data_IF_710023974493
#
_entry.id   IF_710023974493
#
_cell.length_a   1.000
_cell.length_b   1.000
_cell.length_c   1.000
_cell.angle_alpha   90.00
_cell.angle_beta   90.00
_cell.angle_gamma   90.00
#
_symmetry.space_group_name_H-M   'P 1'
#
loop_
_entity.id
_entity.type
_entity.pdbx_description
1 polymer ?
#
# COMPACT_ATOMS: atom_id res chain seq x y z
N UNK A 1 -11.07 4.12 11.31
CA UNK A 1 -10.22 4.30 12.59
C UNK A 1 -9.30 3.07 12.12
N UNK A 2 -9.63 2.00 12.31
CA UNK A 2 -8.62 0.23 12.28
C UNK A 2 -8.05 0.24 10.98
N UNK A 3 -8.62 0.99 9.86
CA UNK A 3 -7.46 1.01 8.44
C UNK A 3 -6.20 2.19 9.06
N UNK A 4 -6.48 3.12 9.51
CA UNK A 4 -5.13 3.53 9.67
C UNK A 4 -3.99 2.84 10.84
N UNK A 5 -5.07 2.49 11.69
CA UNK A 5 -4.43 1.68 12.72
C UNK A 5 -3.46 0.57 12.23
N UNK A 6 -4.13 -0.04 10.87
CA UNK A 6 -3.14 -0.74 9.86
C UNK A 6 -1.76 -0.64 9.34
N UNK A 7 -2.11 1.04 9.27
CA UNK A 7 -1.05 1.92 8.46
C UNK A 7 0.30 2.39 8.87
N UNK A 8 -0.27 2.79 10.11
CA UNK A 8 0.74 3.08 11.44
C UNK A 8 1.81 1.70 12.06
N UNK A 9 0.95 0.49 11.68
CA UNK A 9 1.18 -0.32 12.15
C UNK A 9 2.81 -0.84 10.65
N UNK A 10 1.94 -0.63 9.09
CA UNK A 10 2.83 -1.06 8.27
C UNK A 10 4.03 0.24 8.03
N UNK A 11 3.98 1.04 8.39
CA UNK A 11 5.05 2.22 8.54
C UNK A 11 6.00 1.75 9.35
N UNK A 12 5.73 1.11 10.36
CA UNK A 12 6.68 0.85 11.44
C UNK A 12 7.83 -0.35 10.99
N UNK A 13 6.73 -1.37 10.71
CA UNK A 13 7.58 -2.08 10.19
C UNK A 13 8.27 -2.37 8.71
N UNK A 14 7.72 -1.75 7.49
CA UNK A 14 8.01 -2.48 6.59
C UNK A 14 8.76 -1.38 5.86
N UNK A 15 9.48 0.09 6.71
CA UNK A 15 10.75 0.75 6.64
C UNK A 15 11.90 0.08 6.71
N UNK A 16 11.47 -0.76 8.08
CA UNK A 16 12.66 -1.39 8.63
C UNK A 16 12.52 -2.60 8.05
N UNK A 17 11.74 -3.52 7.56
CA UNK A 17 11.92 -4.19 6.61
C UNK A 17 12.71 -4.01 5.37
N UNK A 18 12.44 -2.99 4.48
CA UNK A 18 13.49 -2.34 3.81
C UNK A 18 14.94 -2.28 3.88
N UNK A 19 15.08 -1.90 5.02
CA UNK A 19 16.47 -1.52 5.76
C UNK A 19 17.05 -2.69 5.93
N UNK A 20 17.01 -3.67 6.41
CA UNK A 20 17.57 -4.86 6.57
C UNK A 20 17.72 -5.48 5.53
N UNK A 21 16.83 -5.39 4.59
CA UNK A 21 16.65 -6.15 3.08
C UNK A 21 17.76 -5.72 2.47
N UNK A 22 17.92 -4.34 2.35
CA UNK A 22 18.96 -3.58 1.47
C UNK A 22 20.28 -4.39 2.01
N UNK A 23 20.71 -4.15 3.42
CA UNK A 23 22.21 -4.78 3.83
C UNK A 23 21.73 -6.76 3.84
N UNK A 24 21.24 -7.28 3.71
CA UNK A 24 21.10 -9.01 4.18
C UNK A 24 20.59 -9.95 2.88
N UNK A 25 19.95 -8.78 2.09
CA UNK A 25 19.20 -10.08 1.04
C UNK A 25 20.16 -10.32 0.22
N UNK A 26 20.32 -12.04 0.01
CA UNK A 26 21.06 -12.88 -0.90
C UNK A 26 20.69 -12.38 -1.94
N UNK A 27 21.73 -13.14 -3.20
CA UNK A 27 21.15 -12.99 -4.67
C UNK A 27 19.63 -13.52 -4.89
N UNK A 28 19.72 -15.21 -4.01
CA UNK A 28 18.49 -15.33 -4.37
C UNK A 28 17.18 -14.81 -3.78
N UNK A 29 17.12 -13.98 -3.21
CA UNK A 29 16.29 -12.98 -2.40
C UNK A 29 15.68 -11.90 -3.20
N UNK A 30 16.86 -11.27 -4.07
CA UNK A 30 16.77 -10.10 -4.99
C UNK A 30 16.15 -10.59 -5.80
N UNK A 31 16.33 -12.21 -6.48
CA UNK A 31 15.59 -12.40 -7.70
C UNK A 31 14.38 -12.82 -7.21
N UNK A 32 13.97 -13.15 -6.24
CA UNK A 32 12.48 -13.53 -5.72
C UNK A 32 12.20 -11.62 -5.69
N UNK A 33 12.76 -10.72 -5.46
CA UNK A 33 12.26 -9.46 -5.36
C UNK A 33 11.82 -8.87 -6.53
N UNK A 34 12.53 -9.24 -7.63
CA UNK A 34 12.31 -8.95 -8.95
C UNK A 34 11.43 -9.45 -9.82
N UNK A 35 11.14 -11.17 -9.58
CA UNK A 35 9.94 -11.73 -10.29
C UNK A 35 8.61 -11.07 -9.00
N UNK A 36 8.98 -11.07 -8.20
CA UNK A 36 7.00 -10.20 -7.22
C UNK A 36 7.13 -8.82 -7.70
N UNK A 37 8.28 -8.17 -8.52
CA UNK A 37 7.84 -6.78 -8.36
C UNK A 37 7.10 -6.89 -10.71
N UNK A 38 8.03 -7.69 -10.88
CA UNK A 38 7.39 -8.20 -12.57
C UNK A 38 6.14 -8.23 -12.21
N UNK A 39 5.25 -9.21 -11.83
CA UNK A 39 3.76 -9.82 -11.61
C UNK A 39 3.41 -8.30 -11.04
N UNK A 40 3.67 -6.82 -10.23
CA UNK A 40 3.17 -5.25 -10.30
C UNK A 40 3.12 -4.96 -11.30
N UNK A 41 4.15 -5.37 -12.31
CA UNK A 41 4.44 -4.75 -13.83
C UNK A 41 3.58 -4.96 -14.43
N UNK A 42 2.65 -6.38 -14.73
CA UNK A 42 2.19 -7.18 -15.65
C UNK A 42 0.81 -6.60 -15.32
N UNK A 43 0.37 -6.37 -13.70
CA UNK A 43 -0.88 -5.75 -13.82
C UNK A 43 -1.18 -4.77 -13.89
N UNK A 44 -0.15 -3.40 -14.11
CA UNK A 44 -0.34 -2.35 -14.43
C UNK A 44 -0.53 -2.31 -15.92
N UNK A 45 -0.23 -3.11 -16.54
CA UNK A 45 -0.82 -3.32 -18.18
C UNK A 45 -1.70 -3.84 -18.59
N UNK A 46 -2.67 -4.13 -17.46
CA UNK A 46 -3.85 -5.03 -17.18
C UNK A 46 -5.09 -4.70 -16.91
N UNK A 47 -6.15 -4.77 -16.94
CA UNK A 47 -7.39 -4.98 -16.13
C UNK A 47 -7.42 -4.31 -14.47
N UNK A 48 -7.10 -4.08 -13.67
CA UNK A 48 -7.32 -3.50 -12.33
C UNK A 48 -8.62 -4.36 -11.35
N UNK A 49 -8.11 -5.35 -11.00
CA UNK A 49 -8.90 -5.97 -9.90
C UNK A 49 -8.34 -5.63 -8.53
N UNK A 50 -9.00 -5.05 -7.43
CA UNK A 50 -8.01 -5.06 -6.56
C UNK A 50 -7.83 -6.05 -5.88
N UNK A 51 -8.67 -7.50 -5.90
CA UNK A 51 -8.65 -8.55 -4.89
C UNK A 51 -7.38 -9.28 -5.80
N UNK A 52 -7.50 -8.93 -6.97
CA UNK A 52 -6.08 -9.61 -7.43
C UNK A 52 -4.56 -9.07 -7.28
N UNK A 53 -4.62 -7.30 -7.77
CA UNK A 53 -3.64 -6.61 -7.70
C UNK A 53 -3.28 -6.68 -6.19
N UNK A 54 -4.13 -7.46 -5.00
CA UNK A 54 -3.85 -7.02 -3.89
C UNK A 54 -3.07 -7.83 -3.12
N UNK A 55 -3.04 -8.85 -3.70
CA UNK A 55 -2.16 -10.67 -3.51
C UNK A 55 -0.90 -10.16 -4.15
N UNK A 56 -0.15 -9.68 -5.41
CA UNK A 56 0.98 -9.48 -5.71
C UNK A 56 1.35 -8.15 -4.92
N UNK A 57 0.71 -7.01 -4.52
CA UNK A 57 1.25 -6.04 -3.56
C UNK A 57 1.58 -6.67 -2.02
N UNK A 58 0.75 -7.37 -1.80
CA UNK A 58 0.75 -7.90 -0.30
C UNK A 58 2.17 -9.26 -0.51
N UNK A 59 2.27 -9.59 -1.62
CA UNK A 59 3.66 -10.89 -1.96
C UNK A 59 5.29 -9.63 -1.85
N UNK A 60 4.75 -9.05 -2.79
CA UNK A 60 5.96 -7.80 -2.79
C UNK A 60 6.21 -7.36 -1.65
N UNK A 61 5.20 -6.66 -0.38
CA UNK A 61 6.47 -6.13 0.89
C UNK A 61 6.32 -7.48 1.62
N UNK A 62 5.57 -8.52 1.56
CA UNK A 62 6.52 -9.88 2.52
C UNK A 62 7.37 -10.47 2.14
N UNK A 63 8.05 -10.66 0.35
CA UNK A 63 9.38 -10.84 0.19
C UNK A 63 10.16 -9.63 0.44
N UNK A 64 10.03 -8.06 1.16
CA UNK A 64 10.64 -7.36 1.36
C UNK A 64 11.39 -7.76 2.91
N UNK A 65 10.13 -8.36 3.58
CA UNK A 65 10.20 -8.75 5.11
C UNK A 65 11.49 -10.20 5.46
N UNK A 66 10.76 -11.06 4.27
CA UNK A 66 11.66 -11.76 3.95
C UNK A 66 13.20 -12.01 3.61
N UNK A 67 13.36 -11.00 2.79
CA UNK A 67 14.70 -10.04 2.54
C UNK A 67 15.42 -9.94 3.55
N UNK A 68 14.83 -9.41 5.03
CA UNK A 68 15.30 -8.70 5.81
C UNK A 68 16.21 -9.54 6.91
N UNK A 69 15.96 -10.84 6.53
CA UNK A 69 16.42 -12.14 7.33
C UNK A 69 16.30 -11.58 8.84
N UNK A 70 15.47 -11.39 9.52
CA UNK A 70 14.69 -10.42 10.74
C UNK A 70 13.74 -12.00 11.21
N UNK A 71 14.07 -12.98 11.97
CA UNK A 71 13.15 -14.22 11.76
C UNK A 71 11.92 -13.47 12.98
N UNK A 72 12.05 -12.15 13.56
CA UNK A 72 11.02 -12.06 14.87
C UNK A 72 10.30 -10.82 13.64
N UNK A 73 10.52 -10.10 12.63
CA UNK A 73 10.09 -9.37 11.37
C UNK A 73 8.99 -10.04 10.42
N UNK A 74 9.76 -11.01 10.33
CA UNK A 74 9.30 -12.21 9.34
C UNK A 74 7.91 -12.41 9.98
N UNK A 75 7.92 -13.79 11.30
CA UNK A 75 7.04 -13.90 11.80
C UNK A 75 5.87 -12.88 11.90
N UNK A 76 6.19 -11.73 12.47
CA UNK A 76 5.28 -10.59 12.73
C UNK A 76 4.51 -10.38 11.53
N UNK A 77 5.55 -10.27 10.44
CA UNK A 77 4.33 -10.06 9.28
C UNK A 77 3.71 -10.74 8.45
N UNK A 78 4.43 -12.09 8.40
CA UNK A 78 3.04 -12.95 8.62
C UNK A 78 1.95 -13.43 8.96
N UNK A 79 2.39 -13.47 10.37
CA UNK A 79 1.15 -14.14 11.31
C UNK A 79 -0.15 -12.21 11.02
N UNK A 80 0.11 -11.17 10.13
CA UNK A 80 -0.27 -10.49 10.06
C UNK A 80 -1.33 -10.51 8.68
N UNK A 81 -0.64 -11.60 7.51
CA UNK A 81 -0.57 -11.59 6.18
C UNK A 81 -2.46 -10.92 5.81
N UNK A 82 -3.21 -11.74 6.72
CA UNK A 82 -4.32 -11.70 5.98
C UNK A 82 -5.05 -10.09 6.55
N UNK A 83 -4.23 -9.72 7.68
CA UNK A 83 -5.19 -8.21 7.69
C UNK A 83 -4.54 -7.50 7.05
N UNK A 84 -3.25 -7.19 6.37
CA UNK A 84 -2.61 -7.04 5.77
C UNK A 84 -3.55 -6.72 3.92
N UNK A 85 -3.28 -7.98 3.58
CA UNK A 85 -4.25 -8.31 2.54
C UNK A 85 -5.83 -7.78 2.19
N UNK A 86 -5.89 -7.76 3.42
CA UNK A 86 -7.36 -6.98 3.44
C UNK A 86 -7.46 -5.50 3.63
N UNK A 87 -6.26 -5.27 4.64
CA UNK A 87 -5.99 -3.88 4.15
C UNK A 87 -5.58 -3.32 2.51
N UNK A 88 -4.70 -3.87 2.20
CA UNK A 88 -4.19 -3.17 0.66
C UNK A 88 -5.85 -3.92 -0.10
N UNK A 89 -5.69 -4.65 -0.43
CA UNK A 89 -7.41 -4.96 -1.09
C UNK A 89 -7.80 -3.18 -0.99
N UNK A 90 -8.60 -2.84 0.37
CA UNK A 90 -9.19 -1.51 0.13
C UNK A 90 -8.82 -0.68 -0.03
N UNK A 91 -7.81 -0.31 0.07
CA UNK A 91 -6.71 0.71 -0.10
C UNK A 91 -6.89 1.03 -1.38
N UNK A 92 -6.33 -0.38 -2.28
CA UNK A 92 -6.57 0.03 -3.88
C UNK A 92 -8.10 -0.27 -3.97
N UNK A 93 -8.87 -0.54 -3.96
CA UNK A 93 -10.28 -0.07 -4.09
C UNK A 93 -10.45 1.41 -4.29
N UNK A 94 -10.02 2.17 -3.35
CA UNK A 94 -9.78 3.21 -3.40
C UNK A 94 -9.03 4.27 -3.65
N UNK A 95 -7.79 4.10 -3.91
CA UNK A 95 -6.65 4.41 -5.15
C UNK A 95 -7.04 4.62 -6.42
N UNK A 96 -7.66 3.32 -6.68
CA UNK A 96 -8.19 3.50 -7.76
C UNK A 96 -9.49 4.15 -8.61
N UNK A 97 -9.71 4.70 -7.62
CA UNK A 97 -10.54 6.15 -7.84
C UNK A 97 -9.90 6.90 -8.40
N UNK A 98 -8.78 7.45 -8.37
CA UNK A 98 -7.55 8.58 -8.60
C UNK A 98 -6.64 7.67 -9.94
N UNK A 99 -6.86 7.59 -11.32
CA UNK A 99 -6.27 7.20 -11.97
C UNK A 99 -5.02 7.20 -11.91
N UNK A 100 -4.36 8.55 -11.60
CA UNK A 100 -2.66 9.17 -11.20
C UNK A 100 -2.30 8.35 -9.82
N UNK A 101 -3.10 7.88 -9.08
CA UNK A 101 -2.55 7.13 -7.59
C UNK A 101 -2.07 5.82 -8.25
N UNK A 102 -2.21 5.21 -9.15
CA UNK A 102 -1.79 3.94 -9.21
C UNK A 102 -0.34 3.88 -9.70
N UNK A 103 -0.35 4.97 -10.74
CA UNK A 103 0.82 5.19 -11.25
C UNK A 103 1.92 5.50 -10.56
N UNK A 104 1.91 6.39 -9.72
CA UNK A 104 2.80 6.60 -8.24
C UNK A 104 3.11 5.64 -7.48
N UNK A 105 1.76 4.82 -7.06
CA UNK A 105 2.06 3.77 -6.21
C UNK A 105 3.47 3.08 -6.76
N UNK A 106 3.16 2.40 -8.23
CA UNK A 106 3.88 1.61 -9.23
C UNK A 106 5.39 2.27 -8.86
N UNK A 107 5.65 3.73 -8.73
CA UNK A 107 6.77 4.27 -9.06
C UNK A 107 7.52 3.97 -7.66
N UNK A 108 6.76 4.56 -6.72
CA UNK A 108 7.22 3.73 -5.40
C UNK A 108 7.49 3.10 -5.27
N UNK A 109 6.80 1.50 -5.51
CA UNK A 109 7.41 0.15 -5.62
C UNK A 109 8.72 -0.17 -6.40
N UNK A 110 9.13 0.82 -7.55
CA UNK A 110 9.89 0.52 -8.29
C UNK A 110 11.13 1.54 -7.31
N UNK A 111 10.91 1.95 -6.62
CA UNK A 111 12.05 2.86 -6.27
C UNK A 111 12.56 2.08 -4.85
N UNK A 112 11.74 1.04 -4.09
CA UNK A 112 11.87 0.37 -3.19
C UNK A 112 12.88 -0.46 -3.32
N UNK A 113 12.66 -1.65 -4.54
CA UNK A 113 12.62 -2.21 -5.09
C UNK A 113 14.88 -1.74 -5.48
N UNK A 114 14.56 -0.75 -6.46
CA UNK A 114 15.83 -0.43 -7.21
C UNK A 114 17.13 0.07 -5.74
N UNK A 115 16.58 0.64 -4.56
CA UNK A 115 17.49 0.92 -3.29
C UNK A 115 17.64 0.11 -2.67
N UNK A 116 17.06 -0.94 -2.81
CA UNK A 116 17.09 -2.69 -2.24
C UNK A 116 18.59 -3.49 -2.63
N UNK A 117 18.13 -3.32 -4.43
CA UNK A 117 19.22 -3.74 -5.23
C UNK A 117 20.28 -3.08 -4.72
N UNK A 118 20.43 -2.22 -5.08
CA UNK A 118 21.22 -0.64 -4.80
C UNK A 118 22.38 -1.23 -3.30
N UNK A 119 21.92 -1.88 -2.53
CA UNK A 119 22.44 -2.11 -1.73
C UNK A 119 22.74 -0.67 -0.49
N UNK A 120 21.25 0.14 -0.83
CA UNK A 120 21.41 1.41 0.05
C UNK A 120 20.10 0.97 1.26
N UNK A 121 20.95 0.94 2.25
CA UNK A 121 19.45 1.01 3.52
C UNK A 121 18.95 2.23 3.73
N UNK A 122 19.64 3.69 3.61
CA UNK A 122 18.51 4.49 3.75
C UNK A 122 18.09 4.94 2.46
N UNK A 123 17.78 4.48 1.54
CA UNK A 123 17.22 5.18 0.49
C UNK A 123 16.10 4.18 0.51
N UNK A 124 16.15 2.44 0.76
CA UNK A 124 15.14 1.99 0.87
C UNK A 124 14.33 2.14 2.13
N UNK A 125 14.78 2.44 2.89
CA UNK A 125 13.90 3.20 3.99
C UNK A 125 12.98 4.17 3.96
N UNK A 126 13.76 5.52 3.31
CA UNK A 126 13.26 6.48 2.72
C UNK A 126 12.20 6.00 1.77
N UNK A 127 12.32 5.42 0.52
CA UNK A 127 11.42 4.91 -0.54
C UNK A 127 10.12 4.01 -0.19
N UNK A 128 10.27 3.43 1.18
CA UNK A 128 9.28 2.80 2.07
C UNK A 128 8.60 3.70 2.75
N UNK A 129 9.39 4.61 2.98
CA UNK A 129 8.44 5.69 4.06
C UNK A 129 7.28 6.79 3.15
N UNK A 130 8.11 6.53 2.34
CA UNK A 130 7.75 7.96 0.94
C UNK A 130 6.47 7.32 0.57
N UNK A 131 6.60 5.77 -0.28
CA UNK A 131 5.12 4.90 -0.76
C UNK A 131 4.41 5.03 1.04
N UNK A 132 4.28 5.04 2.12
CA UNK A 132 3.39 4.72 3.17
C UNK A 132 2.62 5.80 3.62
N UNK A 133 3.06 7.17 3.15
CA UNK A 133 2.97 7.97 4.11
C UNK A 133 2.34 8.95 2.59
N UNK A 134 2.55 8.54 1.52
CA UNK A 134 1.37 8.60 0.37
C UNK A 134 0.33 8.09 -0.08
N UNK A 135 0.37 6.82 1.05
CA UNK A 135 -0.66 5.92 0.78
C UNK A 135 -1.81 6.84 1.47
N UNK A 136 -1.45 6.89 3.22
CA UNK A 136 -2.22 6.85 4.15
C UNK A 136 -2.71 8.41 3.87
N UNK A 137 -2.11 9.66 3.21
CA UNK A 137 -2.57 11.18 2.87
C UNK A 137 -3.14 11.10 2.10
N UNK A 138 -2.90 9.83 0.77
CA UNK A 138 -4.40 9.55 -0.54
C UNK A 138 -5.95 9.28 0.41
N UNK A 139 -6.02 8.69 1.41
CA UNK A 139 -6.80 7.91 1.87
C UNK A 139 -7.15 8.68 2.95
N UNK A 140 -6.80 9.80 3.63
CA UNK A 140 -7.46 10.39 4.54
C UNK A 140 -7.48 11.52 3.54
N UNK A 141 -7.38 11.92 2.53
CA UNK A 141 -8.00 13.23 1.41
C UNK A 141 -9.12 12.22 1.12
N UNK A 142 -9.09 10.82 0.17
CA UNK A 142 -10.64 10.42 -0.04
C UNK A 142 -11.60 10.21 1.22
N UNK A 143 -11.09 10.05 2.24
CA UNK A 143 -12.26 9.97 3.62
C UNK A 143 -13.05 10.88 3.73
N UNK A 144 -11.93 12.42 3.92
CA UNK A 144 -12.87 13.90 3.74
C UNK A 144 -13.36 13.95 2.59
N UNK A 145 -12.83 13.98 1.57
CA UNK A 145 -14.38 13.70 0.41
C UNK A 145 -15.14 13.34 0.75
N UNK A 146 -15.25 11.76 0.68
CA UNK A 146 -16.67 11.28 0.59
C UNK A 146 -17.62 11.70 2.21
N UNK A 147 -17.04 12.08 3.07
CA UNK A 147 -17.41 12.90 4.22
C UNK A 147 -18.02 14.13 3.99
N UNK A 148 -17.28 14.89 2.91
CA UNK A 148 -17.76 16.16 2.74
C UNK A 148 -18.99 15.97 1.15
N UNK A 149 -19.35 14.95 0.85
CA UNK A 149 -20.20 14.68 -0.22
C UNK A 149 -21.82 14.10 0.89
N UNK A 150 -21.28 13.03 1.17
CA UNK A 150 -22.38 12.18 2.26
C UNK A 150 -23.12 13.46 2.85
N UNK A 151 -22.63 14.68 3.38
CA UNK A 151 -22.94 15.81 4.22
C UNK A 151 -23.70 16.43 3.61
N UNK A 152 -23.23 17.09 2.19
CA UNK A 152 -23.79 17.86 1.16
C UNK A 152 -25.21 16.96 0.53
N UNK A 153 -25.27 15.20 0.38
CA UNK A 153 -26.66 15.04 -0.19
C UNK A 153 -27.19 14.54 1.02
N UNK A 154 -26.83 14.46 2.47
CA UNK A 154 -28.31 14.90 3.67
C UNK A 154 -28.70 15.92 3.48
N UNK A 155 -28.29 17.22 3.27
CA UNK A 155 -28.74 18.24 3.00
C UNK A 155 -29.70 18.61 1.63
N UNK A 156 -29.10 18.23 0.97
CA UNK A 156 -30.08 18.04 -0.41
C UNK A 156 -31.23 17.27 0.10
N UNK A 157 -31.19 16.18 0.33
CA UNK A 157 -31.90 15.31 0.72
C UNK A 157 -33.48 16.09 1.55
N UNK A 158 -33.13 16.44 2.69
CA UNK A 158 -33.68 17.23 3.72
C UNK A 158 -34.41 18.11 2.94
N UNK A 159 -33.50 19.03 2.37
CA UNK A 159 -34.24 20.92 1.50
C UNK A 159 -35.72 19.91 0.40
N UNK A 160 -35.25 18.71 -0.23
CA UNK A 160 -36.46 18.19 -0.93
C UNK A 160 -37.47 17.72 0.08
N UNK A 161 -37.60 16.78 0.93
CA UNK A 161 -38.45 16.52 1.70
C UNK A 161 -39.05 17.92 2.15
N UNK A 162 -38.67 18.55 2.37
CA UNK A 162 -39.50 20.14 3.43
C UNK A 162 -39.99 20.67 2.18
N UNK A 163 -40.11 20.53 0.74
CA UNK A 163 -40.45 21.20 0.13
C UNK A 163 -41.27 20.39 -0.96
N UNK A 164 -41.48 18.89 0.15
CA UNK A 164 -42.67 18.68 -0.76
C UNK A 164 -43.56 18.33 0.44
N UNK A 165 -43.72 18.59 1.37
CA UNK A 165 -44.42 18.90 2.42
C UNK A 165 -45.84 20.03 1.74
N UNK A 166 -46.84 19.60 1.56
CA UNK A 166 -47.90 20.47 1.39
C UNK A 166 -48.50 21.67 2.22
#
# INVERSE_FOLDING_TARGET
>A
KAMFDVLELRHALEEVAAYFAAIRATEADREILRCRFTALEEIQQGEHEPQHDSVADASFHLAIADASHNVALIHVMRGLFNLLLSHICRSLERLYTRESSYVIVHSQHQAILKAILDRDPEAARQAAHIHLAFVETTLRELDEEATRQECSQRRLHSLLETSASP
#
